data_IF_954883612011
#
_entry.id   IF_954883612011
#
_cell.length_a   1.000
_cell.length_b   1.000
_cell.length_c   1.000
_cell.angle_alpha   90.00
_cell.angle_beta   90.00
_cell.angle_gamma   90.00
#
_symmetry.space_group_name_H-M   'P 1'
#
loop_
_entity.id
_entity.type
_entity.pdbx_description
1 polymer ?
#
# COMPACT_ATOMS: atom_id res chain seq x y z
N UNK A 1 7.05 -3.60 -4.62
CA UNK A 1 6.39 -4.07 -6.25
C UNK A 1 6.32 -2.19 -6.55
N UNK A 2 6.23 -2.56 -8.17
CA UNK A 2 5.55 -1.52 -8.59
C UNK A 2 4.35 -0.95 -9.01
N UNK A 3 3.47 -0.19 -8.89
CA UNK A 3 2.24 0.11 -8.58
C UNK A 3 2.07 1.00 -10.38
N UNK A 4 1.44 0.89 -11.23
CA UNK A 4 1.38 1.09 -12.16
C UNK A 4 0.28 1.92 -12.41
N UNK A 5 -0.40 2.33 -11.60
CA UNK A 5 -1.21 3.19 -11.61
C UNK A 5 -1.99 4.05 -10.46
N UNK A 6 -2.77 4.95 -10.49
CA UNK A 6 -3.12 5.73 -9.11
C UNK A 6 -3.91 4.77 -8.60
N UNK A 7 -4.51 4.92 -7.05
CA UNK A 7 -4.68 4.33 -6.35
C UNK A 7 -5.45 5.37 -5.03
N UNK A 8 -6.73 5.13 -4.71
CA UNK A 8 -7.72 6.37 -4.07
C UNK A 8 -6.79 5.96 -2.41
N UNK A 9 -7.18 7.20 -2.01
CA UNK A 9 -6.27 7.02 -0.55
C UNK A 9 -6.57 6.45 -0.09
N UNK A 10 -7.59 6.26 0.51
CA UNK A 10 -8.76 5.40 1.14
C UNK A 10 -8.80 3.88 1.01
N UNK A 11 -8.31 3.52 -0.16
CA UNK A 11 -7.87 2.09 -0.48
C UNK A 11 -6.68 1.84 0.13
N UNK A 12 -6.20 2.57 -0.26
CA UNK A 12 -4.23 2.64 0.34
C UNK A 12 -4.27 2.46 1.93
N UNK A 13 -5.05 3.52 2.58
CA UNK A 13 -5.47 3.31 4.17
C UNK A 13 -5.93 1.88 4.46
N UNK A 14 -6.67 1.46 3.94
CA UNK A 14 -7.34 0.51 3.86
C UNK A 14 -6.36 -1.09 3.70
N UNK A 15 -5.60 -0.47 3.02
CA UNK A 15 -4.01 -1.81 2.64
C UNK A 15 -3.24 -1.74 3.87
N UNK A 16 -3.12 -0.66 4.34
CA UNK A 16 -1.99 -0.22 5.36
C UNK A 16 -2.54 -0.85 6.71
N UNK A 17 -4.02 -0.47 7.09
CA UNK A 17 -4.56 -1.50 8.19
C UNK A 17 -4.48 -2.65 8.06
N UNK A 18 -4.95 -3.33 7.00
CA UNK A 18 -4.82 -4.93 7.06
C UNK A 18 -3.16 -5.81 7.42
N UNK A 19 -2.29 -5.02 6.70
CA UNK A 19 -0.98 -5.07 6.97
C UNK A 19 -0.41 -4.98 8.74
N UNK A 20 -1.33 -4.13 9.23
CA UNK A 20 -1.04 -3.42 10.83
C UNK A 20 -1.35 -5.04 11.34
N UNK A 21 -2.65 -5.32 10.96
CA UNK A 21 -3.45 -5.76 12.00
C UNK A 21 -2.91 -7.54 11.72
N UNK A 22 -2.00 -7.82 10.85
CA UNK A 22 -1.02 -9.03 10.81
C UNK A 22 -1.79 -10.12 9.44
N UNK A 23 -3.06 -9.18 8.80
CA UNK A 23 -3.50 -10.11 7.86
C UNK A 23 -2.63 -10.69 6.83
N UNK A 24 -1.80 -10.19 6.59
CA UNK A 24 -0.65 -10.47 5.62
C UNK A 24 0.73 -10.84 5.88
N UNK A 25 0.66 -11.50 6.83
CA UNK A 25 1.96 -12.10 8.43
C UNK A 25 2.51 -11.10 8.78
N UNK A 26 3.32 -11.14 9.60
CA UNK A 26 4.15 -10.10 10.19
C UNK A 26 4.89 -9.32 9.36
N UNK A 27 4.78 -7.83 9.77
CA UNK A 27 5.28 -6.67 8.30
C UNK A 27 5.45 -6.00 9.55
N UNK A 28 6.94 -5.77 9.88
CA UNK A 28 7.70 -4.80 10.30
C UNK A 28 7.76 -3.70 9.88
N UNK A 29 7.79 -3.25 8.28
CA UNK A 29 7.53 -1.90 7.41
C UNK A 29 6.95 -2.29 6.41
N UNK A 30 6.28 -1.38 6.43
CA UNK A 30 5.42 -0.81 5.02
C UNK A 30 5.95 0.45 4.35
N UNK A 31 6.10 0.62 3.30
CA UNK A 31 6.48 1.95 2.82
C UNK A 31 5.41 2.51 1.32
N UNK A 32 5.08 3.02 1.14
CA UNK A 32 3.70 3.54 -0.17
C UNK A 32 4.42 4.52 -1.04
N UNK A 33 4.57 5.26 -2.12
CA UNK A 33 4.49 6.14 -2.64
C UNK A 33 3.02 6.60 -3.62
N UNK A 34 2.06 6.79 -3.66
CA UNK A 34 0.90 6.54 -4.92
C UNK A 34 0.64 8.45 -5.32
N UNK A 35 0.47 8.30 -6.42
CA UNK A 35 -0.35 9.07 -6.94
C UNK A 35 -1.71 8.75 -6.71
N UNK A 36 -2.73 9.38 -6.44
CA UNK A 36 -4.35 9.29 -6.22
C UNK A 36 -5.15 10.09 -7.34
N UNK A 37 -5.79 9.62 -8.22
CA UNK A 37 -6.60 10.08 -8.78
C UNK A 37 -7.09 11.52 -8.99
N UNK A 38 -7.70 11.99 -8.26
CA UNK A 38 -7.84 13.67 -8.26
C UNK A 38 -7.48 14.73 -7.18
N UNK A 39 -6.15 14.08 -6.78
CA UNK A 39 -5.81 14.48 -5.52
C UNK A 39 -3.86 14.40 -5.35
N UNK A 40 -3.30 15.17 -4.77
CA UNK A 40 -2.14 15.23 -4.33
C UNK A 40 -1.72 13.64 -4.03
N UNK A 41 -0.46 13.35 -4.67
CA UNK A 41 0.41 11.85 -4.55
C UNK A 41 0.54 11.97 -2.39
N UNK A 42 -0.07 10.77 -2.41
CA UNK A 42 0.09 10.41 -0.65
C UNK A 42 1.88 9.15 -0.57
N UNK A 43 1.90 9.88 0.27
CA UNK A 43 3.22 8.64 1.52
C UNK A 43 2.52 7.81 2.16
N UNK A 44 2.87 6.81 2.48
CA UNK A 44 2.32 5.82 3.78
C UNK A 44 3.79 5.52 4.11
N UNK A 45 3.65 5.27 5.45
CA UNK A 45 4.73 4.94 6.28
C UNK A 45 3.70 3.86 7.22
N UNK A 46 4.53 2.05 7.50
CA UNK A 46 3.95 1.57 8.47
C UNK A 46 5.47 1.29 9.71
N UNK A 47 5.45 1.54 10.44
CA UNK A 47 6.12 0.28 11.39
C UNK A 47 5.80 0.15 12.31
N UNK A 48 6.22 -1.58 12.63
CA UNK A 48 5.58 -2.40 13.85
C UNK A 48 3.92 -1.63 14.40
N UNK A 49 3.30 -2.20 13.42
CA UNK A 49 1.82 -1.71 13.73
C UNK A 49 1.09 -0.31 13.63
N UNK A 50 2.02 1.21 13.20
CA UNK A 50 1.92 1.96 13.59
C UNK A 50 1.97 2.33 12.08
N UNK A 51 0.52 3.40 11.76
CA UNK A 51 0.51 3.82 10.27
C UNK A 51 0.52 5.30 10.19
N UNK A 52 1.54 6.19 9.56
CA UNK A 52 1.57 7.42 9.48
C UNK A 52 0.95 7.70 8.03
N UNK A 53 0.22 8.92 7.25
CA UNK A 53 -0.55 9.06 6.12
C UNK A 53 -0.16 10.51 5.98
N UNK A 54 0.35 10.91 4.70
CA UNK A 54 0.61 12.52 4.95
C UNK A 54 0.88 12.55 3.29
N UNK A 55 0.32 13.60 2.79
CA UNK A 55 0.46 13.97 1.20
C UNK A 55 1.39 14.78 0.98
N UNK A 56 2.13 14.43 -0.21
CA UNK A 56 3.62 14.22 -0.56
C UNK A 56 3.43 15.42 -2.03
N UNK A 57 4.07 16.35 -1.45
CA UNK A 57 3.94 17.99 -2.15
C UNK A 57 4.78 17.54 -3.44
N UNK A 58 4.91 16.68 -4.51
CA UNK A 58 5.66 16.35 -5.21
C UNK A 58 5.41 15.26 -5.91
N UNK A 59 5.47 15.52 -7.60
CA UNK A 59 4.85 14.89 -9.13
C UNK A 59 5.63 13.84 -8.84
N UNK A 60 4.94 12.49 -9.06
CA UNK A 60 5.34 11.21 -9.00
C UNK A 60 5.17 10.31 -10.19
N UNK A 61 6.91 10.15 -10.85
CA UNK A 61 6.64 9.09 -12.47
C UNK A 61 5.73 8.15 -12.14
N UNK A 62 5.68 7.56 -11.09
CA UNK A 62 5.57 6.12 -10.50
C UNK A 62 5.20 6.01 -9.08
N UNK A 63 3.93 4.78 -9.19
CA UNK A 63 3.89 4.81 -7.43
C UNK A 63 4.76 3.33 -7.31
N UNK A 64 4.90 3.01 -6.00
CA UNK A 64 5.67 2.00 -5.32
C UNK A 64 5.47 1.61 -4.04
N UNK A 65 5.19 0.70 -3.31
CA UNK A 65 5.23 -0.14 -2.93
C UNK A 65 6.25 -1.60 -1.78
N UNK A 66 6.79 -0.54 -0.71
CA UNK A 66 7.73 -1.77 -0.07
C UNK A 66 7.86 -2.20 0.84
N UNK A 67 7.84 -3.95 0.93
CA UNK A 67 7.15 -4.38 2.22
C UNK A 67 8.45 -4.95 3.09
N UNK A 68 8.19 -5.17 4.29
CA UNK A 68 9.15 -5.59 4.81
C UNK A 68 9.23 -6.78 6.12
N UNK A 69 9.35 -7.99 6.40
CA UNK A 69 8.88 -8.52 7.19
C UNK A 69 9.79 -9.75 7.12
N UNK A 70 9.80 -10.62 9.04
CA UNK A 70 11.07 -11.35 9.01
C UNK A 70 10.14 -12.78 7.59
N UNK A 71 8.78 -13.00 7.40
CA UNK A 71 8.73 -14.31 6.99
C UNK A 71 7.57 -14.24 6.09
N UNK A 72 8.01 -12.92 4.77
CA UNK A 72 8.12 -13.01 3.87
C UNK A 72 7.71 -13.87 2.70
N UNK A 73 6.93 -14.47 2.17
CA UNK A 73 6.90 -15.24 1.22
C UNK A 73 7.19 -14.76 -0.13
N UNK A 74 7.75 -14.45 -0.98
CA UNK A 74 7.94 -13.56 -2.37
C UNK A 74 7.04 -14.19 -3.27
N UNK A 75 5.84 -13.51 -3.64
CA UNK A 75 4.80 -14.05 -4.84
C UNK A 75 3.73 -14.66 -3.93
N UNK A 76 3.58 -14.86 -3.15
CA UNK A 76 2.31 -15.05 -2.37
C UNK A 76 1.69 -13.87 -1.77
N UNK A 77 2.47 -12.98 -0.82
CA UNK A 77 2.34 -11.83 -0.61
C UNK A 77 1.69 -10.73 -1.48
N UNK A 78 2.53 -11.17 -2.37
CA UNK A 78 2.44 -9.85 -4.15
C UNK A 78 1.08 -9.77 -4.45
N UNK A 79 0.63 -11.69 -4.87
CA UNK A 79 -0.92 -11.84 -4.84
C UNK A 79 -2.00 -11.51 -4.34
N UNK A 80 -2.00 -11.82 -2.83
CA UNK A 80 -3.22 -11.41 -1.80
C UNK A 80 -3.02 -9.50 -1.74
N UNK A 81 -1.69 -9.32 -2.11
CA UNK A 81 -2.07 -7.61 -2.30
C UNK A 81 -2.63 -7.38 -3.58
N UNK A 82 -1.84 -7.72 -4.81
CA UNK A 82 -2.76 -7.36 -5.54
C UNK A 82 -4.40 -8.00 -5.52
N UNK A 83 -4.55 -9.08 -5.09
CA UNK A 83 -5.96 -9.29 -5.41
C UNK A 83 -6.64 -8.20 -4.56
N UNK A 84 -6.37 -8.00 -3.61
CA UNK A 84 -7.06 -6.75 -2.72
C UNK A 84 -6.92 -5.43 -3.58
N UNK A 85 -6.32 -5.29 -3.96
CA UNK A 85 -5.90 -3.48 -4.93
C UNK A 85 -6.85 -4.07 -6.39
N UNK A 86 -7.67 -5.54 -6.57
CA UNK A 86 -8.10 -5.29 -7.91
C UNK A 86 -10.08 -5.97 -7.13
N UNK A 87 -9.90 -6.00 -6.24
CA UNK A 87 -11.48 -6.62 -6.15
C UNK A 87 -11.95 -5.56 -5.09
N UNK A 88 -11.43 -3.86 -4.75
CA UNK A 88 -11.56 -2.74 -4.61
C UNK A 88 -12.51 -2.09 -6.31
N UNK A 89 -12.31 -2.60 -7.49
CA UNK A 89 -12.98 -2.40 -8.33
C UNK A 89 -14.36 -2.73 -9.12
N UNK A 90 -14.51 -4.41 -8.29
CA UNK A 90 -15.62 -4.86 -8.86
C UNK A 90 -17.05 -4.31 -7.74
N UNK A 91 -16.60 -3.49 -6.64
CA UNK A 91 -17.78 -2.88 -6.33
C UNK A 91 -17.90 -1.54 -6.77
N UNK A 92 -17.51 -0.20 -7.21
CA UNK A 92 -17.39 0.59 -7.90
C UNK A 92 -18.09 0.60 -9.45
#
# INVERSE_FOLDING_TARGET
>A
MELNKAYPRETMSGLFSLMAEGRFGEIVRAKALINTPDGPPYRFDLAWGNINEVSFNSALSRSRLVVIGPEIVPGIMEEEIRAFLLKLKADE
#
